data_IF_223426346958
#
_entry.id   IF_223426346958
#
_cell.length_a   1.000
_cell.length_b   1.000
_cell.length_c   1.000
_cell.angle_alpha   90.00
_cell.angle_beta   90.00
_cell.angle_gamma   90.00
#
_symmetry.space_group_name_H-M   'P 1'
#
loop_
_entity.id
_entity.type
_entity.pdbx_description
1 polymer ?
#
# COMPACT_ATOMS: atom_id res chain seq x y z
N UNK A 1 0.92 -22.70 3.58
CA UNK A 1 0.27 -23.08 2.57
C UNK A 1 -0.88 -22.23 1.85
N UNK A 2 -1.12 -20.83 2.03
CA UNK A 2 -2.02 -19.88 1.82
C UNK A 2 -1.59 -18.95 1.16
N UNK A 3 -0.16 -18.34 1.37
CA UNK A 3 0.26 -16.98 0.50
C UNK A 3 0.01 -16.94 -1.12
N UNK A 4 0.02 -17.70 -1.72
CA UNK A 4 -0.05 -18.02 -3.16
C UNK A 4 -1.24 -17.35 -3.41
N UNK A 5 -2.47 -17.55 -2.53
CA UNK A 5 -3.92 -17.45 -2.56
C UNK A 5 -4.22 -15.91 -2.32
N UNK A 6 -3.65 -15.57 -1.22
CA UNK A 6 -3.75 -13.87 -0.82
C UNK A 6 -2.67 -13.05 -2.25
N UNK A 7 -1.95 -13.26 -2.76
CA UNK A 7 -1.53 -12.64 -3.41
C UNK A 7 -2.33 -12.77 -5.06
N UNK A 8 -2.88 -13.21 -4.67
CA UNK A 8 -3.73 -13.24 -5.61
C UNK A 8 -4.96 -12.79 -5.40
N UNK A 9 -5.57 -12.65 -4.69
CA UNK A 9 -6.67 -11.96 -4.04
C UNK A 9 -6.24 -10.45 -3.98
N UNK A 10 -5.18 -10.10 -3.36
CA UNK A 10 -4.83 -8.32 -3.68
C UNK A 10 -4.77 -7.94 -4.99
N UNK A 11 -3.72 -8.98 -5.83
CA UNK A 11 -3.76 -8.51 -7.11
C UNK A 11 -5.46 -7.96 -7.80
N UNK A 12 -6.19 -9.30 -7.57
CA UNK A 12 -7.37 -9.19 -8.12
C UNK A 12 -8.82 -7.69 -7.55
N UNK A 13 -8.22 -7.59 -6.19
CA UNK A 13 -8.60 -6.30 -5.42
C UNK A 13 -8.08 -4.89 -6.29
N UNK A 14 -6.35 -5.41 -6.47
CA UNK A 14 -6.15 -4.09 -7.11
C UNK A 14 -6.27 -4.17 -8.37
N UNK A 15 -6.16 -4.97 -9.06
CA UNK A 15 -6.21 -4.61 -10.61
C UNK A 15 -7.56 -4.44 -10.30
N UNK A 16 -8.85 -4.21 -9.88
CA UNK A 16 -10.51 -3.74 -9.78
C UNK A 16 -9.96 -2.34 -9.51
N UNK A 17 -9.59 -1.58 -8.72
CA UNK A 17 -9.06 -0.57 -8.10
C UNK A 17 -8.32 0.47 -9.23
N UNK A 18 -7.20 -0.44 -9.98
CA UNK A 18 -6.50 0.09 -10.82
C UNK A 18 -7.75 0.26 -11.73
N UNK A 19 -8.09 -0.18 -12.24
CA UNK A 19 -9.33 -0.23 -13.34
C UNK A 19 -10.05 0.75 -12.97
N UNK A 20 -10.73 0.88 -11.96
CA UNK A 20 -11.64 1.75 -11.32
C UNK A 20 -10.89 3.55 -11.46
N UNK A 21 -9.60 3.35 -10.80
CA UNK A 21 -9.00 4.85 -10.95
C UNK A 21 -8.06 5.01 -12.82
N UNK A 22 -8.19 4.03 -13.53
CA UNK A 22 -8.50 4.44 -14.96
C UNK A 22 -9.55 4.74 -15.58
N UNK A 23 -10.88 4.19 -15.25
CA UNK A 23 -12.15 5.21 -15.13
C UNK A 23 -12.08 6.42 -14.58
N UNK A 24 -11.54 6.52 -13.33
CA UNK A 24 -11.71 7.57 -13.04
C UNK A 24 -11.10 8.82 -14.07
N UNK A 25 -9.80 8.51 -13.99
CA UNK A 25 -8.48 9.08 -15.07
C UNK A 25 -9.42 9.17 -16.35
N UNK A 26 -10.58 8.41 -16.84
CA UNK A 26 -10.93 8.54 -18.48
C UNK A 26 -12.11 9.55 -18.06
N UNK A 27 -12.87 9.45 -17.60
CA UNK A 27 -13.60 10.44 -17.17
C UNK A 27 -13.23 11.83 -16.82
N UNK A 28 -12.25 12.11 -16.15
CA UNK A 28 -11.75 13.12 -16.11
C UNK A 28 -11.27 14.03 -17.42
N UNK A 29 -11.14 13.25 -18.21
CA UNK A 29 -10.36 14.20 -19.88
C UNK A 29 -11.26 15.00 -20.48
N UNK A 30 -12.29 15.58 -20.34
CA UNK A 30 -13.00 16.54 -20.60
C UNK A 30 -13.00 17.65 -19.70
N UNK A 31 -11.73 18.45 -20.07
CA UNK A 31 -11.44 20.01 -19.51
C UNK A 31 -10.91 20.01 -18.75
N UNK A 32 -9.89 19.27 -18.73
CA UNK A 32 -8.94 19.01 -17.36
C UNK A 32 -7.91 20.40 -17.60
N UNK A 33 -7.44 20.78 -16.70
CA UNK A 33 -6.52 22.05 -16.83
C UNK A 33 -5.22 21.68 -16.48
N UNK A 34 -4.34 22.39 -17.22
CA UNK A 34 -2.96 21.73 -17.52
C UNK A 34 -2.41 21.49 -16.42
N UNK A 35 -2.68 22.03 -15.07
CA UNK A 35 -1.97 21.47 -13.89
C UNK A 35 -2.33 20.36 -13.55
N UNK A 36 -3.83 19.58 -13.66
CA UNK A 36 -4.33 18.94 -13.51
C UNK A 36 -3.20 17.61 -14.24
N UNK A 37 -3.60 17.73 -15.55
CA UNK A 37 -2.87 16.92 -16.62
C UNK A 37 -1.32 16.55 -15.98
N UNK A 38 -0.84 17.85 -15.89
CA UNK A 38 0.82 17.25 -15.54
C UNK A 38 0.90 16.46 -14.47
N UNK A 39 -0.08 16.84 -13.01
CA UNK A 39 -0.16 15.90 -11.74
C UNK A 39 0.04 14.62 -12.10
N UNK A 40 -1.43 14.11 -13.09
CA UNK A 40 -2.18 12.60 -13.82
C UNK A 40 -0.55 11.98 -14.68
N UNK A 41 0.14 12.81 -15.47
CA UNK A 41 1.53 12.20 -15.75
C UNK A 41 2.45 11.83 -14.94
N UNK A 42 2.91 12.77 -13.87
CA UNK A 42 3.17 12.43 -12.51
C UNK A 42 3.32 11.17 -11.89
N UNK A 43 1.92 11.28 -11.39
CA UNK A 43 1.15 9.72 -11.11
C UNK A 43 1.39 7.95 -11.91
N UNK A 44 1.07 8.60 -12.77
CA UNK A 44 1.26 7.45 -14.14
C UNK A 44 2.81 7.05 -14.03
N UNK A 45 3.53 7.82 -14.35
CA UNK A 45 4.96 7.59 -14.13
C UNK A 45 5.50 6.85 -12.40
N UNK A 46 4.90 7.52 -11.49
CA UNK A 46 4.59 6.78 -10.18
C UNK A 46 4.63 5.49 -10.06
N UNK A 47 3.21 5.37 -10.73
CA UNK A 47 2.64 4.09 -10.62
C UNK A 47 3.31 2.81 -11.49
N UNK A 48 3.62 3.07 -13.04
CA UNK A 48 4.90 2.14 -13.55
C UNK A 48 5.73 1.97 -13.36
N UNK A 49 6.57 2.79 -11.85
CA UNK A 49 7.63 2.65 -11.39
C UNK A 49 7.88 1.88 -9.99
N UNK A 50 6.11 2.26 -9.60
CA UNK A 50 5.85 1.41 -8.38
C UNK A 50 5.68 -0.39 -8.80
N UNK A 51 5.02 -0.61 -10.17
CA UNK A 51 4.83 -1.96 -10.61
C UNK A 51 6.08 -2.46 -11.47
N UNK A 52 7.62 -1.83 -11.41
CA UNK A 52 8.28 -2.20 -12.38
C UNK A 52 9.92 -2.53 -11.53
N UNK A 53 10.56 -2.77 -11.70
CA UNK A 53 12.14 -3.59 -11.31
C UNK A 53 12.63 -2.27 -11.61
N UNK A 54 12.51 -1.03 -11.86
CA UNK A 54 13.60 -0.05 -12.21
C UNK A 54 14.13 0.66 -11.28
N UNK A 55 15.01 0.96 -10.69
CA UNK A 55 15.27 1.72 -9.78
C UNK A 55 15.29 3.35 -9.96
N UNK A 56 14.98 3.92 -9.23
CA UNK A 56 14.94 5.24 -8.94
C UNK A 56 15.69 6.19 -9.98
N UNK A 57 17.17 5.89 -10.10
CA UNK A 57 17.98 6.55 -10.69
C UNK A 57 17.42 6.53 -12.09
N UNK A 58 16.88 5.57 -12.54
CA UNK A 58 17.30 5.56 -13.95
C UNK A 58 15.67 6.13 -14.75
N UNK A 59 14.76 6.67 -13.27
CA UNK A 59 13.51 7.32 -13.84
C UNK A 59 13.86 8.75 -14.38
N UNK A 60 12.75 9.36 -15.20
CA UNK A 60 12.69 10.75 -15.62
C UNK A 60 13.41 11.95 -14.20
N UNK A 61 14.64 12.96 -14.71
CA UNK A 61 15.05 13.23 -13.88
C UNK A 61 15.70 12.81 -13.15
N UNK A 62 16.27 11.79 -13.02
CA UNK A 62 16.56 11.17 -11.79
C UNK A 62 16.15 10.83 -9.98
N UNK A 63 16.88 10.14 -9.77
CA UNK A 63 16.64 9.75 -7.95
C UNK A 63 16.00 10.77 -7.41
N UNK A 64 16.84 11.84 -7.17
CA UNK A 64 16.45 12.87 -6.23
C UNK A 64 15.67 13.76 -7.10
N UNK A 65 15.39 13.88 -8.21
CA UNK A 65 14.59 14.31 -8.68
C UNK A 65 12.42 13.86 -8.64
N UNK A 66 13.20 12.65 -9.01
CA UNK A 66 11.87 11.38 -9.60
C UNK A 66 11.49 11.46 -7.77
N UNK A 67 12.06 11.64 -7.02
CA UNK A 67 11.64 11.46 -5.45
C UNK A 67 10.80 12.70 -4.78
N UNK A 68 11.69 13.90 -5.36
CA UNK A 68 10.80 15.11 -4.41
C UNK A 68 9.69 15.25 -5.35
N UNK A 69 9.28 14.94 -7.04
CA UNK A 69 8.17 14.97 -7.42
C UNK A 69 6.70 13.89 -7.28
N UNK A 70 7.36 12.70 -6.83
CA UNK A 70 6.56 11.91 -6.47
C UNK A 70 6.26 11.66 -5.04
N UNK A 71 7.08 12.18 -4.04
CA UNK A 71 6.70 11.85 -2.68
C UNK A 71 5.42 12.23 -2.39
N UNK A 72 4.44 13.05 -2.95
CA UNK A 72 2.63 12.81 -2.60
C UNK A 72 2.34 11.73 -2.88
N UNK A 73 2.75 11.33 -3.63
CA UNK A 73 1.68 10.29 -4.36
C UNK A 73 1.94 8.66 -3.02
N UNK A 74 2.77 8.85 -2.25
CA UNK A 74 2.63 8.04 -0.70
C UNK A 74 1.52 8.25 -0.03
N UNK A 75 0.94 9.34 -0.31
CA UNK A 75 0.16 9.61 0.97
C UNK A 75 -1.68 10.08 -0.08
N UNK A 76 -1.45 9.64 -0.46
CA UNK A 76 -3.34 9.35 -1.59
C UNK A 76 -3.51 7.98 -1.29
N UNK A 77 -2.89 6.92 -1.31
CA UNK A 77 -3.73 5.81 -0.31
C UNK A 77 -4.94 5.78 0.60
N UNK A 78 -5.46 5.69 0.72
CA UNK A 78 -6.96 5.82 1.78
C UNK A 78 -6.42 4.62 2.60
N UNK A 79 -6.51 4.92 3.70
CA UNK A 79 -6.29 3.89 5.23
C UNK A 79 -7.44 2.97 5.24
N UNK A 80 -7.66 1.79 4.93
CA UNK A 80 -8.61 1.18 5.56
C UNK A 80 -9.53 1.56 6.74
N UNK A 81 -11.18 0.78 6.29
CA UNK A 81 -11.98 1.22 7.48
C UNK A 81 -11.91 0.92 8.39
N UNK A 82 -12.09 1.65 9.74
CA UNK A 82 -11.92 0.83 11.19
C UNK A 82 -12.77 -0.51 11.18
N UNK A 83 -11.97 -1.65 11.57
CA UNK A 83 -12.33 -2.58 11.91
C UNK A 83 -12.91 -3.13 13.56
N UNK A 84 -14.05 -2.81 13.85
CA UNK A 84 -14.90 -2.84 15.05
C UNK A 84 -15.10 -4.11 15.83
N UNK A 85 -15.27 -4.82 14.87
CA UNK A 85 -15.26 -6.58 15.34
C UNK A 85 -13.95 -6.77 15.89
N UNK A 86 -14.21 -7.66 16.96
CA UNK A 86 -12.87 -8.27 17.97
C UNK A 86 -12.63 -9.55 16.96
N UNK A 87 -11.33 -9.94 16.68
CA UNK A 87 -11.02 -11.29 16.08
C UNK A 87 -10.04 -11.86 17.17
N UNK A 88 -10.06 -12.94 17.10
CA UNK A 88 -9.36 -13.79 18.32
C UNK A 88 -7.98 -13.98 18.01
N UNK A 89 -7.47 -14.14 16.43
CA UNK A 89 -6.72 -14.41 16.17
C UNK A 89 -6.56 -13.49 15.16
N UNK A 90 -5.70 -13.26 14.46
CA UNK A 90 -4.84 -11.90 13.64
C UNK A 90 -3.47 -12.63 12.79
N UNK A 91 -3.67 -12.42 11.52
CA UNK A 91 -2.25 -12.63 10.89
C UNK A 91 -1.63 -11.49 10.17
N UNK A 92 -0.25 -11.40 10.54
CA UNK A 92 0.01 -10.07 9.79
C UNK A 92 1.59 -9.76 8.77
N UNK A 93 1.80 -10.02 7.96
CA UNK A 93 2.68 -9.96 7.22
C UNK A 93 2.78 -8.19 6.06
N UNK A 94 4.38 -8.78 5.78
CA UNK A 94 4.54 -7.70 4.68
C UNK A 94 4.78 -7.88 3.43
N UNK A 95 3.99 -7.68 2.37
CA UNK A 95 4.60 -8.03 0.63
C UNK A 95 5.40 -7.10 -0.03
N UNK A 96 5.92 -7.73 -0.61
CA UNK A 96 6.91 -6.25 -0.93
C UNK A 96 6.40 -6.08 -2.58
N UNK A 97 6.69 -5.42 -3.28
CA UNK A 97 6.21 -5.05 -4.67
C UNK A 97 7.34 -4.51 -5.12
N UNK A 98 8.14 -5.70 -5.91
CA UNK A 98 8.85 -5.75 -6.69
C UNK A 98 10.14 -4.92 -6.39
N UNK A 99 10.55 -4.67 -4.66
CA UNK A 99 11.66 -4.21 -4.29
C UNK A 99 11.09 -2.19 -3.92
N UNK A 100 10.00 -1.79 -4.46
CA UNK A 100 9.80 -0.07 -4.48
C UNK A 100 8.88 -0.30 -3.63
N UNK A 101 8.13 -0.79 -2.95
CA UNK A 101 6.88 -0.84 -1.79
C UNK A 101 6.54 -1.89 -0.89
N UNK A 102 6.40 -1.91 -0.07
CA UNK A 102 6.25 -2.96 0.93
C UNK A 102 4.45 -2.35 0.88
N UNK A 103 3.43 -3.69 1.17
CA UNK A 103 2.34 -3.66 1.46
C UNK A 103 2.03 -4.40 2.84
N UNK A 104 1.56 -3.85 3.70
CA UNK A 104 1.46 -4.51 5.27
C UNK A 104 -0.29 -4.68 5.58
N UNK A 105 -0.48 -6.13 5.53
CA UNK A 105 -1.32 -6.54 5.82
C UNK A 105 -1.48 -7.09 6.58
N UNK A 106 -3.42 -6.71 7.39
CA UNK A 106 -3.76 -7.82 8.93
C UNK A 106 -4.75 -8.61 8.01
N UNK A 107 -4.99 -9.76 8.13
CA UNK A 107 -6.07 -10.78 7.71
C UNK A 107 -6.80 -11.48 9.14
N UNK A 108 -7.77 -11.86 9.16
CA UNK A 108 -8.36 -13.14 9.66
C UNK A 108 -8.07 -14.33 8.89
N UNK A 109 -8.38 -15.87 9.38
CA UNK A 109 -8.87 -16.81 8.78
C UNK A 109 -9.40 -16.71 7.30
N UNK A 110 -10.21 -15.78 7.22
CA UNK A 110 -11.31 -15.34 5.91
C UNK A 110 -10.84 -14.40 5.05
N UNK A 111 -10.63 -13.19 5.78
CA UNK A 111 -10.64 -12.13 5.51
C UNK A 111 -9.67 -11.24 5.59
N UNK A 112 -9.59 -10.54 4.80
CA UNK A 112 -8.26 -9.26 4.46
C UNK A 112 -8.89 -7.88 5.60
N UNK A 113 -8.90 -7.95 6.82
CA UNK A 113 -9.36 -6.66 7.81
C UNK A 113 -8.95 -5.34 7.72
N UNK A 114 -7.21 -5.43 6.99
CA UNK A 114 -7.20 -4.33 6.74
C UNK A 114 -5.18 -4.30 6.32
N UNK A 115 -4.96 -2.78 5.16
CA UNK A 115 -4.27 -2.82 4.40
C UNK A 115 -3.29 -1.56 4.62
N UNK A 116 -1.83 -1.64 4.27
CA UNK A 116 -1.45 -0.16 4.45
C UNK A 116 -0.09 -0.51 3.42
N UNK A 117 -0.26 0.77 2.24
CA UNK A 117 1.09 0.92 1.56
C UNK A 117 1.81 1.88 2.25
N UNK A 118 3.26 1.35 2.18
CA UNK A 118 4.25 1.89 2.68
C UNK A 118 5.68 1.82 1.58
N UNK A 119 6.52 2.82 2.10
CA UNK A 119 7.88 2.18 0.99
C UNK A 119 8.49 1.32 1.34
N UNK A 120 8.46 0.84 2.66
CA UNK A 120 9.69 -0.16 3.39
C UNK A 120 8.93 -1.18 4.30
N UNK A 121 8.78 -1.69 5.17
CA UNK A 121 8.46 -2.09 6.23
C UNK A 121 9.42 -1.16 7.39
N UNK A 122 8.06 -0.81 8.37
CA UNK A 122 8.38 0.08 9.62
C UNK A 122 7.87 0.10 10.51
N UNK A 123 7.79 0.53 11.80
CA UNK A 123 6.91 0.50 13.33
C UNK A 123 5.71 1.33 12.68
N UNK A 124 6.21 2.59 12.78
CA UNK A 124 5.10 3.56 12.26
C UNK A 124 3.58 3.18 11.55
N UNK A 125 4.15 2.28 10.33
CA UNK A 125 3.38 1.76 9.30
C UNK A 125 2.81 0.91 9.98
N UNK A 126 3.27 -0.02 10.49
CA UNK A 126 2.47 -0.71 11.08
C UNK A 126 1.41 -0.53 12.28
N UNK A 127 2.29 0.69 12.84
CA UNK A 127 1.17 1.28 14.32
C UNK A 127 -0.16 1.84 13.23
N UNK A 128 0.13 2.79 12.05
CA UNK A 128 -1.11 3.19 11.37
C UNK A 128 -2.34 2.07 10.81
N UNK A 129 -1.52 0.73 10.54
CA UNK A 129 -2.32 -0.11 10.14
C UNK A 129 -3.00 -1.01 11.20
N UNK A 130 -2.37 -1.07 12.98
CA UNK A 130 -3.35 -1.52 13.25
C UNK A 130 -4.19 -1.08 14.10
N UNK A 131 -3.69 0.35 14.33
CA UNK A 131 -4.56 1.39 15.07
C UNK A 131 -6.12 1.35 14.43
N UNK A 132 -5.99 0.59 13.31
CA UNK A 132 -7.82 0.43 12.01
C UNK A 132 -8.35 -1.05 13.04
N UNK A 133 -7.81 -1.68 13.79
CA UNK A 133 -8.43 -3.05 13.73
C UNK A 133 -8.46 -3.06 15.67
N UNK A 134 -9.26 -3.46 15.94
CA UNK A 134 -9.87 -3.72 17.26
C UNK A 134 -8.87 -4.69 17.99
N UNK A 135 -8.28 -4.38 19.31
CA UNK A 135 -7.22 -5.17 19.76
C UNK A 135 -7.83 -6.61 19.83
N UNK A 136 -7.04 -7.85 18.67
CA UNK A 136 -7.09 -8.65 18.83
C UNK A 136 -6.30 -9.71 20.16
N UNK A 137 -7.26 -10.74 20.64
CA UNK A 137 -6.44 -11.12 21.54
C UNK A 137 -5.32 -12.28 21.20
N UNK A 138 -4.59 -12.60 20.15
CA UNK A 138 -3.35 -13.09 19.44
C UNK A 138 -3.23 -12.33 18.12
N UNK A 139 -2.03 -12.05 17.93
CA UNK A 139 -0.92 -11.48 16.84
C UNK A 139 0.07 -12.31 16.46
N UNK A 140 -0.43 -13.06 15.16
CA UNK A 140 0.67 -14.00 14.26
C UNK A 140 1.44 -13.55 13.22
N UNK A 141 2.86 -13.16 13.61
CA UNK A 141 3.82 -12.59 12.60
C UNK A 141 4.98 -13.55 12.09
N UNK A 142 5.81 -13.01 11.36
CA UNK A 142 6.52 -13.61 10.63
C UNK A 142 8.05 -13.41 11.83
N UNK A 143 7.54 -12.30 12.47
CA UNK A 143 8.80 -11.86 13.34
C UNK A 143 9.18 -10.50 12.99
N UNK A 144 8.90 -10.14 12.26
CA UNK A 144 9.72 -9.08 11.20
C UNK A 144 9.89 -7.49 12.29
N UNK A 145 11.40 -7.15 11.60
CA UNK A 145 11.71 -5.60 12.88
C UNK A 145 10.65 -4.77 12.85
N UNK A 146 10.48 -4.29 11.66
CA UNK A 146 8.93 -3.22 11.88
C UNK A 146 8.27 -3.66 12.92
N UNK A 147 7.62 -5.09 12.94
CA UNK A 147 6.54 -4.90 13.76
C UNK A 147 6.83 -5.50 15.45
N UNK A 148 7.81 -5.92 15.44
CA UNK A 148 7.92 -6.21 16.65
C UNK A 148 8.71 -4.52 16.99
N UNK A 149 9.12 -3.89 16.57
CA UNK A 149 9.52 -2.81 17.48
C UNK A 149 8.03 -1.52 16.95
N UNK A 150 7.09 -1.88 16.52
CA UNK A 150 5.50 -1.76 16.20
C UNK A 150 4.84 -2.12 17.73
N UNK A 151 5.37 -2.76 18.22
CA UNK A 151 4.89 -3.93 19.63
C UNK A 151 5.07 -3.37 20.59
N UNK A 152 6.31 -2.48 20.67
CA UNK A 152 7.17 -2.28 21.80
C UNK A 152 6.66 -1.35 22.31
N UNK A 153 5.79 -0.25 21.32
CA UNK A 153 5.76 1.24 21.41
C UNK A 153 3.92 1.38 21.59
N UNK A 154 3.36 0.34 21.60
CA UNK A 154 1.67 0.12 22.17
C UNK A 154 1.66 -0.59 23.78
#
# INVERSE_FOLDING_TARGET
>A
MYLPYLXXLLLEIWXDKCRNAEVILWXLQDGISPKIDNLTKQLNIFLKWLFSKDIQKDMPGGGRTFRRKTSKFWDIWTLPPVVEEKHSVVFVDGIYLCRNACVLICCDRNHVLGWYLCRYEHANAWISLMSRITEPALVVSDGGKGFNKALRKV
#
